data_IF_743163837054
#
_entry.id   IF_743163837054
#
_cell.length_a   1.000
_cell.length_b   1.000
_cell.length_c   1.000
_cell.angle_alpha   90.00
_cell.angle_beta   90.00
_cell.angle_gamma   90.00
#
_symmetry.space_group_name_H-M   'P 1'
#
loop_
_entity.id
_entity.type
_entity.pdbx_description
1 polymer ?
#
# COMPACT_ATOMS: atom_id res chain seq x y z
N UNK A 1 -28.56 3.27 -5.28
CA UNK A 1 -27.94 3.46 -4.20
C UNK A 1 -27.68 4.91 -4.76
N UNK A 2 -28.77 5.97 -4.13
CA UNK A 2 -28.29 7.52 -3.91
C UNK A 2 -26.76 7.74 -3.95
N UNK A 3 -26.18 8.59 -4.15
CA UNK A 3 -24.42 9.33 -3.90
C UNK A 3 -24.86 9.28 -2.66
N UNK A 4 -23.64 9.45 -1.59
CA UNK A 4 -24.17 9.34 -0.54
C UNK A 4 -22.94 10.81 -0.19
N UNK A 5 -24.36 11.82 -0.64
CA UNK A 5 -23.93 13.41 -0.35
C UNK A 5 -24.11 13.38 0.84
N UNK A 6 -23.78 13.58 2.04
CA UNK A 6 -24.31 14.03 3.38
C UNK A 6 -24.37 15.37 3.99
N UNK A 7 -23.50 16.22 3.42
CA UNK A 7 -23.22 17.61 3.42
C UNK A 7 -24.83 18.19 2.37
N UNK A 8 -25.04 17.51 1.42
CA UNK A 8 -25.64 18.41 0.57
C UNK A 8 -25.28 19.25 -0.29
N UNK A 9 -23.96 19.58 -0.71
CA UNK A 9 -23.07 20.66 -1.14
C UNK A 9 -23.29 20.17 -3.18
N UNK A 10 -24.16 18.83 -3.40
CA UNK A 10 -24.09 18.44 -5.14
C UNK A 10 -22.71 17.87 -5.48
N UNK A 11 -21.71 17.29 -4.27
CA UNK A 11 -20.51 16.67 -4.82
C UNK A 11 -20.31 15.70 -4.02
N UNK A 12 -20.24 14.63 -4.12
CA UNK A 12 -19.60 13.71 -3.19
C UNK A 12 -17.97 13.71 -2.57
N UNK A 13 -17.88 14.02 -1.42
CA UNK A 13 -16.38 14.12 -0.85
C UNK A 13 -15.95 13.04 -0.97
N UNK A 14 -14.69 12.17 -1.89
CA UNK A 14 -14.12 10.96 -1.45
C UNK A 14 -13.63 10.32 -0.16
N UNK A 15 -13.26 11.30 0.87
CA UNK A 15 -12.32 12.18 1.82
C UNK A 15 -13.08 11.60 2.86
N UNK A 16 -14.50 12.46 2.80
CA UNK A 16 -15.44 12.88 4.38
C UNK A 16 -16.47 12.73 4.09
N UNK A 17 -17.19 12.20 3.02
CA UNK A 17 -18.14 11.16 2.63
C UNK A 17 -18.46 10.06 2.36
N UNK A 18 -19.79 9.35 2.67
CA UNK A 18 -19.88 7.59 2.33
C UNK A 18 -19.05 7.02 1.42
N UNK A 19 -18.06 6.54 1.15
CA UNK A 19 -16.75 6.08 0.07
C UNK A 19 -16.07 5.12 0.20
N UNK A 20 -15.85 3.88 -1.14
CA UNK A 20 -15.03 2.97 -0.65
C UNK A 20 -13.62 3.18 -0.38
N UNK A 21 -13.00 2.90 0.19
CA UNK A 21 -11.39 3.60 0.57
C UNK A 21 -10.52 3.30 -1.03
N UNK A 22 -10.84 2.53 -1.73
CA UNK A 22 -9.82 1.80 -3.10
C UNK A 22 -10.38 2.95 -4.13
N UNK A 23 -11.50 3.81 -4.24
CA UNK A 23 -11.86 4.78 -5.14
C UNK A 23 -11.11 6.00 -4.78
N UNK A 24 -11.24 6.35 -3.29
CA UNK A 24 -10.20 7.35 -2.67
C UNK A 24 -8.76 7.90 -2.96
N UNK A 25 -8.59 6.39 -3.13
CA UNK A 25 -6.84 6.17 -3.09
C UNK A 25 -6.79 6.22 -4.89
N UNK A 26 -7.50 5.86 -5.51
CA UNK A 26 -7.19 5.61 -6.83
C UNK A 26 -7.44 7.11 -7.60
N UNK A 27 -8.69 7.61 -7.22
CA UNK A 27 -8.81 9.18 -7.51
C UNK A 27 -7.48 10.02 -6.90
N UNK A 28 -7.07 10.17 -6.20
CA UNK A 28 -5.65 10.71 -5.40
C UNK A 28 -4.59 10.01 -6.20
N UNK A 29 -4.57 9.41 -6.54
CA UNK A 29 -3.32 8.72 -7.76
C UNK A 29 -3.40 9.01 -8.73
N UNK A 30 -4.73 9.43 -9.57
CA UNK A 30 -4.96 9.82 -10.99
C UNK A 30 -4.52 11.47 -10.84
N UNK A 31 -4.80 12.39 -9.91
CA UNK A 31 -4.70 13.19 -9.48
C UNK A 31 -3.23 14.02 -10.52
N UNK A 32 -2.15 13.23 -10.78
CA UNK A 32 -0.98 13.33 -10.84
C UNK A 32 -1.06 13.12 -12.38
N UNK A 33 -1.86 13.00 -12.78
CA UNK A 33 -2.35 12.51 -14.59
C UNK A 33 -1.23 11.56 -15.12
N UNK A 34 -0.50 10.60 -14.07
CA UNK A 34 0.13 9.94 -14.27
C UNK A 34 -0.53 7.77 -14.54
N UNK A 35 -1.91 8.24 -13.67
CA UNK A 35 -2.61 6.77 -13.90
C UNK A 35 -3.97 7.50 -14.02
N UNK A 36 -4.88 6.41 -14.78
CA UNK A 36 -6.17 6.69 -14.99
C UNK A 36 -7.41 5.50 -13.90
N UNK A 37 -6.53 5.12 -12.86
CA UNK A 37 -7.40 3.89 -12.20
C UNK A 37 -8.66 4.29 -12.38
N UNK A 38 -9.10 5.33 -11.42
CA UNK A 38 -10.43 5.57 -10.95
C UNK A 38 -11.36 5.72 -12.44
N UNK A 39 -11.38 6.54 -13.14
CA UNK A 39 -12.08 6.61 -14.77
C UNK A 39 -11.69 5.01 -15.12
N UNK A 40 -10.54 4.23 -15.35
CA UNK A 40 -10.89 2.73 -16.19
C UNK A 40 -11.70 2.27 -15.09
N UNK A 41 -12.11 1.85 -14.20
CA UNK A 41 -12.86 1.27 -13.13
C UNK A 41 -14.23 1.45 -13.01
N UNK A 42 -14.58 3.21 -12.98
CA UNK A 42 -15.85 3.79 -12.96
C UNK A 42 -16.52 3.06 -14.35
N UNK A 43 -15.44 3.28 -15.68
CA UNK A 43 -16.09 3.00 -16.94
C UNK A 43 -16.16 1.88 -16.84
N UNK A 44 -15.43 0.56 -16.53
CA UNK A 44 -15.78 -0.88 -16.46
C UNK A 44 -17.14 -1.45 -15.87
N UNK A 45 -17.53 -0.89 -14.65
CA UNK A 45 -18.70 -0.60 -14.23
C UNK A 45 -19.99 -0.16 -14.55
N UNK A 46 -19.67 1.11 -15.38
CA UNK A 46 -21.17 1.51 -16.38
C UNK A 46 -21.29 0.81 -17.11
N UNK A 47 -19.90 0.29 -18.42
CA UNK A 47 -20.26 -0.58 -19.13
C UNK A 47 -20.69 -1.90 -18.81
N UNK A 48 -20.26 -2.55 -17.58
CA UNK A 48 -21.09 -3.89 -17.28
C UNK A 48 -22.24 -3.78 -16.60
N UNK A 49 -22.99 -2.78 -15.90
CA UNK A 49 -24.42 -2.55 -16.03
C UNK A 49 -24.72 -2.14 -17.46
N UNK A 50 -24.47 -1.56 -18.36
CA UNK A 50 -24.86 -1.36 -19.79
C UNK A 50 -25.74 -2.79 -20.29
N UNK A 51 -24.77 -3.62 -20.23
CA UNK A 51 -24.51 -5.08 -20.76
C UNK A 51 -25.60 -5.79 -20.03
N UNK A 52 -25.80 -5.51 -18.10
CA UNK A 52 -27.00 -5.79 -17.57
C UNK A 52 -28.33 -5.84 -18.04
N UNK A 53 -28.81 -3.96 -18.13
CA UNK A 53 -29.81 -3.72 -18.51
C UNK A 53 -29.79 -3.97 -19.98
N UNK A 54 -29.37 -4.57 -20.68
CA UNK A 54 -29.91 -4.53 -21.93
C UNK A 54 -30.11 -5.99 -22.43
N UNK A 55 -30.11 -7.08 -21.15
CA UNK A 55 -30.69 -8.28 -21.09
C UNK A 55 -32.43 -8.03 -21.09
N UNK A 56 -32.64 -7.37 -20.40
CA UNK A 56 -34.40 -6.73 -19.86
C UNK A 56 -34.75 -7.66 -19.24
N UNK A 57 -34.13 -8.24 -17.90
CA UNK A 57 -34.43 -9.36 -17.53
C UNK A 57 -34.37 -10.70 -17.81
N UNK A 58 -33.92 -10.85 -19.31
CA UNK A 58 -33.49 -12.20 -19.41
C UNK A 58 -32.30 -13.06 -19.28
N UNK A 59 -32.17 -14.15 -19.43
CA UNK A 59 -30.86 -14.95 -19.05
C UNK A 59 -29.60 -13.99 -19.85
N UNK A 60 -28.38 -13.68 -19.25
CA UNK A 60 -27.23 -13.32 -20.38
C UNK A 60 -26.70 -14.54 -21.25
N UNK A 61 -26.92 -13.85 -22.41
CA UNK A 61 -25.93 -14.86 -23.49
C UNK A 61 -24.42 -15.06 -23.37
N UNK A 62 -23.80 -15.95 -24.03
CA UNK A 62 -22.34 -16.72 -23.76
C UNK A 62 -22.05 -15.33 -24.02
N UNK A 63 -21.72 -14.15 -24.53
CA UNK A 63 -21.55 -13.61 -25.20
C UNK A 63 -21.05 -12.23 -24.55
N UNK A 64 -22.74 -11.93 -24.05
CA UNK A 64 -22.72 -11.04 -22.85
C UNK A 64 -21.84 -11.41 -21.51
N UNK A 65 -21.63 -12.97 -21.17
CA UNK A 65 -20.91 -13.09 -19.66
C UNK A 65 -19.40 -12.83 -20.07
N UNK A 66 -18.79 -13.17 -21.40
CA UNK A 66 -17.40 -13.07 -21.79
C UNK A 66 -16.96 -11.71 -21.53
N UNK A 67 -17.88 -10.74 -22.03
CA UNK A 67 -17.74 -8.90 -21.69
C UNK A 67 -18.13 -8.79 -20.29
N UNK A 68 -18.35 -9.24 -19.53
CA UNK A 68 -18.56 -8.78 -18.04
C UNK A 68 -17.10 -9.38 -17.58
N UNK A 69 -16.82 -10.46 -18.29
CA UNK A 69 -15.59 -11.23 -17.70
C UNK A 69 -14.14 -10.30 -17.31
N UNK A 70 -14.22 -10.09 -19.03
CA UNK A 70 -13.52 -9.14 -19.57
C UNK A 70 -13.27 -7.56 -18.77
N UNK A 71 -14.85 -6.67 -18.66
CA UNK A 71 -14.78 -6.19 -17.33
C UNK A 71 -14.68 -6.09 -16.28
N UNK A 72 -14.78 -7.83 -15.63
CA UNK A 72 -14.28 -7.69 -14.26
C UNK A 72 -12.45 -8.12 -14.15
N UNK A 73 -12.46 -8.34 -14.67
CA UNK A 73 -10.94 -8.72 -14.96
C UNK A 73 -9.80 -6.59 -14.86
N UNK A 74 -10.66 -6.21 -16.04
CA UNK A 74 -10.00 -4.67 -15.67
C UNK A 74 -10.31 -3.92 -14.62
N UNK A 75 -11.40 -4.23 -13.68
CA UNK A 75 -11.90 -3.95 -12.12
C UNK A 75 -10.86 -4.59 -11.03
N UNK A 76 -10.35 -5.71 -11.20
CA UNK A 76 -9.59 -6.11 -10.04
C UNK A 76 -7.99 -6.35 -10.60
N UNK A 77 -7.47 -6.06 -11.59
CA UNK A 77 -6.68 -5.35 -11.94
C UNK A 77 -6.35 -4.45 -11.77
N UNK A 78 -6.95 -3.33 -11.97
CA UNK A 78 -6.69 -1.48 -11.57
C UNK A 78 -6.84 -1.63 -10.02
N UNK A 79 -7.51 -2.27 -9.55
CA UNK A 79 -7.40 -2.31 -7.78
C UNK A 79 -6.65 -2.46 -7.17
N UNK A 80 -6.22 -3.69 -7.59
CA UNK A 80 -4.53 -4.47 -7.16
C UNK A 80 -3.63 -3.63 -7.40
N UNK A 81 -3.66 -2.93 -8.56
CA UNK A 81 -2.73 -1.78 -8.67
C UNK A 81 -2.75 -0.62 -7.88
N UNK A 82 -3.54 0.03 -7.41
CA UNK A 82 -4.09 1.26 -6.42
C UNK A 82 -3.57 0.66 -5.31
N UNK A 83 -3.75 -0.66 -4.62
CA UNK A 83 -3.52 -1.12 -3.40
C UNK A 83 -1.86 -1.08 -3.38
N UNK A 84 -0.89 -1.59 -4.50
CA UNK A 84 0.05 -1.48 -4.67
C UNK A 84 0.91 -0.25 -4.62
N UNK A 85 0.63 0.78 -4.98
CA UNK A 85 0.77 2.35 -4.88
C UNK A 85 0.58 2.36 -3.73
N UNK A 86 -0.67 1.74 -2.73
CA UNK A 86 -0.61 2.42 -1.38
C UNK A 86 1.03 1.73 -1.02
N UNK A 87 0.99 0.31 -0.84
CA UNK A 87 2.38 0.06 -0.70
C UNK A 87 3.52 0.71 -0.48
N UNK A 88 3.39 0.90 -2.03
CA UNK A 88 4.45 1.84 -2.49
C UNK A 88 4.57 3.35 -1.84
N UNK A 89 3.82 4.46 -1.88
CA UNK A 89 3.39 5.57 -0.57
C UNK A 89 4.16 5.15 0.64
N UNK A 90 3.35 4.24 1.10
CA UNK A 90 3.62 3.99 2.62
C UNK A 90 4.89 3.34 3.39
N UNK A 91 5.56 2.89 2.33
CA UNK A 91 7.20 2.82 2.59
C UNK A 91 7.75 3.89 2.44
N UNK A 92 8.05 4.74 1.43
CA UNK A 92 8.46 5.96 1.50
C UNK A 92 7.89 6.95 2.67
N UNK A 93 6.32 7.24 3.37
CA UNK A 93 5.95 7.51 4.25
C UNK A 93 6.96 7.26 5.38
N UNK A 94 7.20 5.87 5.89
CA UNK A 94 7.99 5.09 6.48
C UNK A 94 9.25 5.56 6.85
N UNK A 95 10.08 5.62 5.40
CA UNK A 95 11.57 5.77 5.40
C UNK A 95 11.90 7.20 6.01
N UNK A 96 10.57 8.36 5.43
CA UNK A 96 10.72 9.61 6.18
C UNK A 96 10.44 9.90 7.38
N UNK A 97 9.92 8.96 7.79
CA UNK A 97 8.98 9.13 9.39
C UNK A 97 10.51 9.01 10.59
N UNK A 98 11.38 7.83 9.67
CA UNK A 98 12.41 7.38 10.22
C UNK A 98 13.44 8.20 10.16
N UNK A 99 13.99 8.72 9.19
CA UNK A 99 14.80 9.80 9.16
C UNK A 99 14.49 10.89 9.76
N UNK A 100 13.17 11.39 9.83
CA UNK A 100 12.82 12.37 10.64
C UNK A 100 13.07 12.10 12.18
N UNK A 101 12.70 10.71 12.46
CA UNK A 101 12.95 10.14 14.21
C UNK A 101 14.37 10.24 14.69
N UNK A 102 15.54 10.11 13.87
CA UNK A 102 16.76 9.83 14.21
C UNK A 102 17.37 10.96 13.82
N UNK A 103 17.14 12.38 13.58
CA UNK A 103 17.34 13.63 13.70
C UNK A 103 16.84 14.20 14.58
N UNK A 104 15.58 13.85 15.59
CA UNK A 104 15.17 14.20 16.76
C UNK A 104 15.75 13.77 17.96
N UNK A 105 16.35 12.14 17.98
CA UNK A 105 16.93 11.90 18.45
C UNK A 105 18.35 11.90 19.01
N UNK A 106 19.01 12.25 17.70
CA UNK A 106 20.33 12.92 17.52
C UNK A 106 19.91 14.10 18.39
N UNK A 107 19.01 14.97 17.92
CA UNK A 107 18.98 16.41 18.76
C UNK A 107 18.39 16.14 19.75
N UNK A 108 18.42 15.35 20.94
CA UNK A 108 17.87 14.88 21.84
C UNK A 108 16.70 15.23 22.45
N UNK A 109 15.78 15.83 21.27
CA UNK A 109 14.42 16.11 21.45
C UNK A 109 13.29 15.06 21.63
N UNK A 110 11.67 15.51 21.64
CA UNK A 110 10.54 14.87 22.09
C UNK A 110 10.39 14.06 20.86
N UNK A 111 10.55 13.09 20.91
CA UNK A 111 9.70 12.30 19.81
C UNK A 111 8.53 11.41 19.79
N UNK A 112 7.89 11.89 20.76
CA UNK A 112 6.35 11.58 21.25
C UNK A 112 5.39 11.42 20.08
N UNK A 113 5.28 12.87 19.60
CA UNK A 113 4.29 12.74 18.15
C UNK A 113 4.97 12.35 16.85
N UNK A 114 6.50 12.32 16.71
CA UNK A 114 6.79 11.82 15.59
C UNK A 114 6.76 10.50 15.38
N UNK A 115 6.57 9.35 16.68
CA UNK A 115 6.71 8.35 16.64
C UNK A 115 5.34 7.53 16.31
N UNK A 116 4.35 8.33 17.04
CA UNK A 116 3.22 8.46 17.04
C UNK A 116 2.70 8.33 15.10
N UNK A 117 3.05 9.50 14.23
CA UNK A 117 2.93 9.28 13.42
C UNK A 117 3.61 8.27 12.35
N UNK A 118 4.92 7.97 12.73
CA UNK A 118 5.54 6.71 12.32
C UNK A 118 4.62 5.21 12.51
N UNK A 119 4.16 5.26 13.94
CA UNK A 119 3.55 4.14 13.77
C UNK A 119 2.34 4.23 13.03
N UNK A 120 1.69 5.27 13.11
CA UNK A 120 0.32 5.01 12.06
C UNK A 120 0.99 4.88 10.33
N UNK A 121 1.46 5.69 10.03
CA UNK A 121 2.02 5.21 8.61
C UNK A 121 2.76 3.86 8.37
N UNK A 122 3.26 3.19 9.27
CA UNK A 122 3.64 1.90 9.81
C UNK A 122 2.53 0.54 9.41
N UNK A 123 1.26 0.76 10.33
CA UNK A 123 0.52 0.40 10.25
C UNK A 123 -0.16 0.44 9.08
N UNK A 124 -0.39 1.79 8.57
CA UNK A 124 -1.28 1.55 7.09
C UNK A 124 -0.24 0.91 6.04
N UNK A 125 0.72 0.93 5.97
CA UNK A 125 1.67 0.21 5.07
C UNK A 125 1.46 -1.78 4.98
N UNK A 126 1.70 -1.86 6.56
CA UNK A 126 1.03 -3.23 7.39
C UNK A 126 -0.17 -3.88 6.71
N UNK A 127 -1.33 -3.38 6.52
CA UNK A 127 -3.02 -2.77 6.40
C UNK A 127 -2.52 -3.12 4.70
N UNK A 128 -2.38 -2.58 3.87
CA UNK A 128 -1.96 -2.40 2.40
C UNK A 128 -1.39 -3.56 2.13
N UNK A 129 -0.30 -4.29 2.35
CA UNK A 129 0.69 -5.11 2.49
C UNK A 129 0.10 -6.33 2.62
N UNK A 130 -0.81 -6.87 3.82
CA UNK A 130 -1.12 -7.66 3.80
C UNK A 130 -3.08 -7.84 2.91
N UNK A 131 -3.54 -6.56 2.49
CA UNK A 131 -4.61 -6.59 1.16
C UNK A 131 -4.11 -7.08 0.08
N UNK A 132 -2.68 -6.93 -0.29
CA UNK A 132 -2.61 -7.73 -1.32
C UNK A 132 -2.63 -8.83 -1.18
N UNK A 133 -2.59 -9.32 -0.33
CA UNK A 133 -2.02 -11.26 -0.36
C UNK A 133 -3.63 -11.87 -0.14
N UNK A 134 -4.66 -10.85 -0.20
CA UNK A 134 -5.93 -11.35 0.05
C UNK A 134 -6.38 -11.52 -1.14
N UNK A 135 -5.83 -10.78 -2.51
CA UNK A 135 -6.17 -10.76 -3.85
C UNK A 135 -6.28 -12.15 -4.53
N UNK A 136 -7.33 -12.34 -5.50
CA UNK A 136 -7.68 -13.30 -6.34
C UNK A 136 -6.38 -14.10 -6.98
N UNK A 137 -5.01 -13.06 -7.31
CA UNK A 137 -3.86 -13.25 -7.46
C UNK A 137 -3.18 -13.70 -6.67
N UNK A 138 -2.17 -15.46 -6.34
CA UNK A 138 -1.37 -15.88 -5.76
C UNK A 138 0.09 -14.90 -5.95
N UNK A 139 0.09 -14.08 -5.12
CA UNK A 139 1.39 -13.33 -5.18
C UNK A 139 3.01 -13.65 -4.84
N UNK A 140 2.65 -14.98 -4.31
CA UNK A 140 3.56 -16.22 -3.92
C UNK A 140 4.74 -15.63 -3.41
N UNK A 141 5.77 -15.60 -3.75
CA UNK A 141 7.36 -15.18 -3.23
C UNK A 141 7.43 -13.72 -3.23
N UNK A 142 6.36 -12.72 -3.39
CA UNK A 142 6.60 -11.66 -3.12
C UNK A 142 5.52 -11.63 -2.00
N UNK A 143 5.02 -12.10 -1.44
CA UNK A 143 3.91 -11.99 -0.46
C UNK A 143 5.20 -12.50 0.95
N UNK A 144 6.43 -13.39 0.61
CA UNK A 144 7.11 -14.06 1.56
C UNK A 144 8.16 -12.62 2.05
N UNK A 145 8.52 -12.31 0.68
CA UNK A 145 9.25 -10.87 0.23
C UNK A 145 8.73 -9.55 1.29
N UNK A 146 7.87 -9.40 1.18
CA UNK A 146 6.96 -8.31 1.52
C UNK A 146 7.05 -8.32 3.24
N UNK A 147 6.34 -9.71 3.48
CA UNK A 147 6.15 -9.82 4.88
C UNK A 147 7.66 -9.61 5.79
N UNK A 148 9.01 -10.72 5.23
CA UNK A 148 9.90 -10.40 5.96
C UNK A 148 10.50 -8.77 5.80
N UNK A 149 10.68 -7.70 4.82
CA UNK A 149 11.22 -6.47 4.75
C UNK A 149 10.02 -5.98 5.93
N UNK A 150 8.98 -5.85 6.08
CA UNK A 150 8.03 -5.24 6.85
C UNK A 150 8.08 -5.66 8.44
N UNK A 151 8.47 -6.90 8.61
CA UNK A 151 8.38 -7.80 9.99
C UNK A 151 7.61 -7.75 10.64
N UNK A 152 7.32 -8.36 11.87
CA UNK A 152 5.81 -8.79 12.28
C UNK A 152 5.41 -7.23 12.90
N UNK A 153 6.35 -6.37 13.66
CA UNK A 153 5.87 -5.57 14.26
C UNK A 153 6.89 -3.79 13.66
N UNK A 154 7.01 -2.68 13.64
CA UNK A 154 7.78 -1.60 13.53
C UNK A 154 9.09 -1.64 14.48
N UNK A 155 10.22 -1.03 14.48
CA UNK A 155 11.08 -0.62 14.81
C UNK A 155 10.76 0.14 15.81
N UNK A 156 11.03 -0.01 17.13
CA UNK A 156 11.02 0.65 18.34
C UNK A 156 12.03 1.85 18.81
N UNK A 157 11.76 2.94 19.77
CA UNK A 157 12.59 3.55 19.57
C UNK A 157 14.33 3.28 19.93
N UNK A 158 14.44 2.30 20.42
CA UNK A 158 15.37 1.08 21.12
C UNK A 158 16.18 0.79 20.25
N UNK A 159 15.55 0.99 19.04
CA UNK A 159 16.15 0.18 17.67
C UNK A 159 16.18 -1.11 17.36
N UNK A 160 15.32 -1.41 19.04
CA UNK A 160 14.06 -3.25 18.93
C UNK A 160 13.61 -3.26 17.42
N UNK A 161 12.99 -4.30 17.14
CA UNK A 161 11.93 -4.57 16.50
C UNK A 161 11.01 -5.83 17.60
N UNK A 162 9.54 -5.72 17.05
CA UNK A 162 8.68 -6.62 17.58
C UNK A 162 8.79 -7.62 16.74
N UNK A 163 8.91 -8.92 16.88
CA UNK A 163 9.14 -10.32 16.08
C UNK A 163 8.11 -11.08 16.60
N UNK A 164 7.44 -11.14 17.45
CA UNK A 164 5.96 -12.22 17.99
C UNK A 164 5.40 -11.25 18.96
N UNK A 165 4.98 -12.47 19.59
CA UNK A 165 3.98 -12.86 20.81
C UNK A 165 4.16 -13.91 21.67
N UNK A 166 4.50 -14.31 22.55
CA UNK A 166 4.58 -15.21 23.40
C UNK A 166 3.49 -16.14 23.69
N UNK A 167 2.87 -17.08 24.24
CA UNK A 167 1.73 -17.94 24.64
C UNK A 167 1.52 -17.00 25.55
N UNK A 168 1.86 -16.45 26.39
CA UNK A 168 1.11 -15.39 27.98
C UNK A 168 0.62 -14.15 27.38
N UNK A 169 0.71 -13.66 25.58
CA UNK A 169 0.89 -12.56 24.96
C UNK A 169 1.36 -11.02 25.01
N UNK A 170 2.96 -11.20 25.80
CA UNK A 170 3.58 -10.86 25.67
C UNK A 170 4.62 -10.45 24.19
N UNK A 171 5.07 -9.34 24.18
CA UNK A 171 6.03 -9.12 22.98
C UNK A 171 7.20 -9.48 22.78
N UNK A 172 7.43 -10.86 21.99
CA UNK A 172 8.64 -10.68 21.96
C UNK A 172 9.98 -9.85 20.77
N UNK A 173 11.19 -9.25 21.31
CA UNK A 173 11.25 -8.27 20.61
C UNK A 173 13.22 -8.74 20.28
N UNK A 174 13.12 -8.56 18.63
CA UNK A 174 14.69 -8.65 18.50
C UNK A 174 15.40 -7.24 18.63
N UNK A 175 16.89 -7.46 19.04
CA UNK A 175 17.60 -6.12 19.07
C UNK A 175 18.78 -6.18 18.02
N UNK A 176 18.57 -7.12 16.74
CA UNK A 176 19.42 -6.82 15.52
C UNK A 176 18.81 -6.14 14.51
N UNK A 177 17.53 -5.13 14.22
CA UNK A 177 17.89 -4.34 13.46
C UNK A 177 17.61 -2.92 13.59
N UNK A 178 18.87 -2.46 12.62
CA UNK A 178 18.54 -1.04 13.03
C UNK A 178 17.98 -0.34 12.49
N UNK A 179 17.59 1.09 12.22
CA UNK A 179 16.70 1.83 11.50
C UNK A 179 17.33 2.21 10.05
N UNK A 180 18.55 2.17 9.88
CA UNK A 180 19.23 2.43 8.54
C UNK A 180 18.68 0.97 7.83
N UNK A 181 19.07 -0.22 8.27
CA UNK A 181 18.87 -1.41 7.98
C UNK A 181 17.25 -1.44 7.25
N UNK A 182 16.37 -0.91 8.56
CA UNK A 182 14.63 -1.15 8.59
C UNK A 182 14.76 0.06 7.15
N UNK A 183 15.22 1.23 7.12
CA UNK A 183 15.13 2.32 6.02
C UNK A 183 15.28 1.97 4.68
N UNK A 184 16.59 0.90 4.45
CA UNK A 184 16.93 -0.21 3.38
C UNK A 184 15.32 -0.96 2.72
N UNK A 185 15.02 -1.56 3.95
CA UNK A 185 13.39 -2.44 3.64
C UNK A 185 12.88 -1.76 2.97
N UNK A 186 12.05 -0.56 3.28
CA UNK A 186 11.50 0.16 2.90
C UNK A 186 11.38 0.43 1.26
N UNK A 187 12.70 0.71 1.19
CA UNK A 187 13.16 0.87 0.09
C UNK A 187 13.15 -0.09 -0.90
N UNK A 188 13.31 -1.27 -0.25
CA UNK A 188 13.81 -2.45 -1.21
C UNK A 188 12.07 -2.66 -1.55
N UNK A 189 10.42 -2.36 -0.78
CA UNK A 189 9.40 -2.94 -0.60
C UNK A 189 9.16 -1.39 -1.72
N UNK A 190 10.17 -0.36 -2.07
CA UNK A 190 9.01 0.32 -3.18
C UNK A 190 9.77 -0.18 -4.70
N UNK A 191 10.74 -0.49 -4.16
CA UNK A 191 11.67 -1.38 -5.93
C UNK A 191 10.62 -2.18 -6.05
N UNK A 192 10.00 -3.69 -5.52
CA UNK A 192 9.54 -4.58 -5.26
C UNK A 192 7.65 -4.09 -5.90
N UNK A 193 7.42 -3.20 -5.78
CA UNK A 193 6.46 -2.54 -6.28
C UNK A 193 6.28 -2.22 -7.47
N UNK A 194 7.49 -1.39 -7.75
CA UNK A 194 7.64 -1.00 -9.03
C UNK A 194 7.97 -2.01 -9.98
N UNK A 195 9.06 -3.29 -9.66
CA UNK A 195 9.41 -4.18 -10.47
C UNK A 195 7.78 -5.49 -10.77
N UNK A 196 7.16 -5.60 -9.32
CA UNK A 196 6.00 -6.69 -9.74
C UNK A 196 4.88 -6.37 -10.54
N UNK A 197 4.25 -5.05 -9.76
CA UNK A 197 2.97 -4.54 -9.93
C UNK A 197 3.48 -3.13 -10.79
N UNK A 198 4.11 -2.83 -11.93
CA UNK A 198 4.51 -1.27 -12.51
C UNK A 198 3.81 -0.13 -12.07
N UNK A 199 4.06 0.19 -10.93
CA UNK A 199 3.25 1.21 -10.10
C UNK A 199 3.86 2.66 -11.11
N UNK A 200 2.96 3.51 -10.86
CA UNK A 200 3.11 4.67 -11.86
C UNK A 200 2.84 5.93 -10.98
N UNK A 201 2.10 6.03 -10.15
CA UNK A 201 1.71 7.25 -9.29
C UNK A 201 2.93 7.53 -8.79
N UNK A 202 3.25 6.74 -8.09
CA UNK A 202 4.91 6.84 -7.07
C UNK A 202 4.78 7.70 -6.27
N UNK A 203 3.88 8.42 -5.45
CA UNK A 203 3.87 9.28 -4.23
C UNK A 203 4.53 8.64 -2.88
N UNK A 204 5.33 9.64 -2.95
CA UNK A 204 6.53 9.51 -1.53
C UNK A 204 7.78 8.56 -2.02
N UNK A 205 7.82 8.87 -3.20
CA UNK A 205 9.06 8.11 -3.72
C UNK A 205 10.46 8.20 -3.23
N UNK A 206 11.49 7.33 -2.88
CA UNK A 206 12.56 7.39 -2.43
C UNK A 206 13.61 6.10 -2.81
N UNK A 207 13.11 5.65 -4.09
CA UNK A 207 14.39 4.80 -4.18
C UNK A 207 15.31 5.59 -4.97
N UNK A 208 16.10 6.72 -5.74
CA UNK A 208 16.89 7.34 -5.50
C UNK A 208 17.90 6.94 -4.59
N UNK A 209 17.26 7.13 -2.90
CA UNK A 209 18.39 6.80 -2.43
C UNK A 209 19.04 5.55 -1.60
N UNK A 210 18.68 4.42 -2.62
CA UNK A 210 19.14 2.70 -2.42
C UNK A 210 20.07 2.68 -2.45
N UNK A 211 21.06 2.74 -3.54
CA UNK A 211 22.12 3.00 -3.60
C UNK A 211 22.70 3.26 -2.30
N UNK A 212 22.96 4.41 -2.30
CA UNK A 212 24.02 5.23 -1.05
C UNK A 212 23.60 4.32 0.31
N UNK A 213 22.51 4.24 0.35
CA UNK A 213 22.30 3.44 1.68
C UNK A 213 22.88 1.92 1.64
N UNK A 214 22.31 1.46 0.66
CA UNK A 214 23.17 -0.28 0.24
C UNK A 214 24.68 0.16 0.81
N UNK A 215 25.16 0.72 0.18
CA UNK A 215 26.91 1.27 0.19
C UNK A 215 27.17 1.20 1.49
N UNK A 216 26.37 2.13 2.29
CA UNK A 216 26.70 2.24 3.68
C UNK A 216 26.66 1.13 4.49
N UNK A 217 26.19 0.48 4.39
CA UNK A 217 25.25 -0.94 5.15
C UNK A 217 26.50 -1.53 4.80
N UNK A 218 27.08 -1.95 3.47
CA UNK A 218 28.42 -2.60 3.02
C UNK A 218 27.76 -4.21 2.74
N UNK A 219 26.21 -4.35 2.50
CA UNK A 219 25.86 -5.79 2.16
C UNK A 219 25.25 -6.06 3.17
N UNK A 220 24.32 -5.39 3.90
CA UNK A 220 23.74 -6.22 5.34
C UNK A 220 23.09 -7.48 4.62
N UNK A 221 22.91 -8.21 5.95
CA UNK A 221 22.12 -9.48 5.74
C UNK A 221 20.71 -8.86 5.92
N UNK A 222 20.23 -8.24 5.14
CA UNK A 222 18.90 -8.14 4.38
C UNK A 222 17.75 -9.59 4.61
N UNK A 223 16.53 -9.20 4.85
CA UNK A 223 15.70 -10.12 4.48
C UNK A 223 15.64 -10.46 3.13
N UNK A 224 15.79 -10.05 2.15
CA UNK A 224 15.63 -10.53 0.98
C UNK A 224 17.25 -11.42 0.37
N UNK A 225 18.28 -11.49 1.07
CA UNK A 225 19.15 -11.97 0.71
C UNK A 225 19.22 -13.22 1.40
N UNK A 226 18.22 -14.40 2.05
CA UNK A 226 17.65 -15.39 2.60
C UNK A 226 17.42 -15.82 1.96
#
# INVERSE_FOLDING_TARGET
MAAADHNGDGVVDLKTEFNFAHAYYAASYDKGGKTDYFKTVTQAFVDGRKIITSANGEALTPAQRSQLYVLRDIIGQNWEKVIAESVFKYAGSVYKDIDKLQTIIEANGDTTKAFATYGKHWGELKGFALALQCGKNNIGETAVKLNRMMGFGPVLLNSSQVTGVDSNGNFIKDESSGWDEYKLHMLKIQKLMVDVFAVKARANDQLANISDLSAKLGGSNSAEND
#
